data_IF_807280521533
#
_entry.id   IF_807280521533
#
_cell.length_a   1.000
_cell.length_b   1.000
_cell.length_c   1.000
_cell.angle_alpha   90.00
_cell.angle_beta   90.00
_cell.angle_gamma   90.00
#
_symmetry.space_group_name_H-M   'P 1'
#
loop_
_entity.id
_entity.type
_entity.pdbx_description
1 polymer ?
#
# COMPACT_ATOMS: atom_id res chain seq x y z
N UNK A 1 11.05 3.82 9.00
CA UNK A 1 11.14 3.05 10.01
C UNK A 1 11.12 3.24 11.71
N UNK A 2 12.67 3.50 11.58
CA UNK A 2 13.28 3.73 13.00
C UNK A 2 12.18 5.25 13.91
N UNK A 3 12.33 6.16 12.92
CA UNK A 3 11.52 7.17 13.82
C UNK A 3 9.83 7.06 13.81
N UNK A 4 9.06 6.30 12.88
CA UNK A 4 7.64 5.59 13.00
C UNK A 4 7.66 5.23 14.74
N UNK A 5 8.38 3.76 14.68
CA UNK A 5 8.39 3.27 15.63
C UNK A 5 8.92 4.11 16.75
N UNK A 6 9.97 5.13 16.48
CA UNK A 6 10.09 6.07 17.90
C UNK A 6 8.67 6.67 18.45
N UNK A 7 7.90 7.14 17.42
CA UNK A 7 6.47 8.13 17.28
C UNK A 7 5.35 7.46 17.85
N UNK A 8 5.34 5.80 17.34
CA UNK A 8 4.75 4.73 18.12
C UNK A 8 4.95 4.73 19.68
N UNK A 9 5.97 4.44 20.10
CA UNK A 9 6.46 4.53 21.50
C UNK A 9 6.18 5.61 22.21
N UNK A 10 6.42 6.55 21.69
CA UNK A 10 5.98 8.00 22.49
C UNK A 10 4.70 8.03 22.71
N UNK A 11 3.99 8.00 21.58
CA UNK A 11 2.52 7.82 21.75
C UNK A 11 1.79 6.84 22.33
N UNK A 12 2.39 5.72 22.57
CA UNK A 12 1.73 4.71 23.43
C UNK A 12 2.20 4.95 25.01
N UNK A 13 3.29 5.69 25.47
CA UNK A 13 3.24 6.52 26.61
C UNK A 13 2.15 7.12 27.20
N UNK A 14 2.03 8.01 25.93
CA UNK A 14 1.78 9.44 26.33
C UNK A 14 -0.51 8.90 26.65
N UNK A 15 -0.83 7.82 25.91
CA UNK A 15 -2.12 7.23 25.89
C UNK A 15 -2.21 6.66 27.39
N UNK A 16 -0.84 5.88 27.76
CA UNK A 16 -1.07 5.00 28.81
C UNK A 16 -1.16 5.94 30.31
N UNK A 17 -0.24 7.16 30.04
CA UNK A 17 -0.02 8.39 31.24
C UNK A 17 0.38 9.67 30.55
N UNK A 18 -0.78 10.37 30.14
CA UNK A 18 -0.73 11.57 29.58
C UNK A 18 0.15 12.51 30.35
N UNK A 19 1.20 13.70 29.92
CA UNK A 19 1.50 14.64 30.64
C UNK A 19 0.91 15.22 31.48
N UNK A 20 0.98 15.27 32.57
CA UNK A 20 -0.29 16.22 33.77
C UNK A 20 0.24 17.57 32.88
N UNK A 21 0.99 18.18 32.76
CA UNK A 21 1.10 19.77 32.22
C UNK A 21 0.55 19.69 31.05
N UNK A 22 0.33 18.78 29.59
CA UNK A 22 -0.40 18.57 28.49
C UNK A 22 -2.22 18.36 29.27
N UNK A 23 -2.54 18.46 30.00
CA UNK A 23 -3.66 17.89 30.78
C UNK A 23 -4.30 18.92 31.50
N UNK A 24 -3.21 19.24 32.24
CA UNK A 24 -3.39 20.71 32.96
C UNK A 24 -3.53 21.80 31.87
N UNK A 25 -3.01 22.03 31.00
CA UNK A 25 -3.22 22.86 29.83
C UNK A 25 -4.37 23.05 29.39
N UNK A 26 -4.50 21.93 28.91
CA UNK A 26 -5.55 21.55 28.16
C UNK A 26 -7.13 22.18 29.16
N UNK A 27 -7.07 21.61 29.97
CA UNK A 27 -8.22 21.98 31.30
C UNK A 27 -8.49 23.41 31.13
N UNK A 28 -7.36 24.06 31.19
CA UNK A 28 -6.96 25.50 31.40
C UNK A 28 -7.77 25.80 30.32
N UNK A 29 -7.39 25.99 29.14
CA UNK A 29 -7.24 26.88 27.90
C UNK A 29 -9.09 26.22 27.57
N UNK A 30 -9.68 25.04 28.45
CA UNK A 30 -10.84 24.46 28.02
C UNK A 30 -11.83 25.70 28.87
N UNK A 31 -11.43 25.69 30.14
CA UNK A 31 -11.69 26.40 31.08
C UNK A 31 -11.94 27.90 30.37
N UNK A 32 -11.07 28.97 29.94
CA UNK A 32 -10.83 29.73 29.44
C UNK A 32 -11.75 30.45 28.17
N UNK A 33 -11.84 29.65 27.22
CA UNK A 33 -12.23 29.54 26.10
C UNK A 33 -14.16 29.30 26.36
N UNK A 34 -14.57 28.56 27.85
CA UNK A 34 -15.85 28.38 27.99
C UNK A 34 -16.37 29.74 28.86
N UNK A 35 -15.29 30.25 29.32
CA UNK A 35 -15.49 31.33 30.20
C UNK A 35 -16.11 32.61 29.38
N UNK A 36 -15.11 33.01 28.27
CA UNK A 36 -15.23 33.50 27.13
C UNK A 36 -16.46 33.55 26.35
N UNK A 37 -17.00 32.11 26.20
CA UNK A 37 -18.04 32.14 25.49
C UNK A 37 -19.30 32.21 26.37
N UNK A 38 -19.49 31.99 27.84
CA UNK A 38 -20.16 32.62 28.50
C UNK A 38 -20.69 34.44 28.95
N UNK A 39 -19.32 34.83 28.93
CA UNK A 39 -19.18 35.97 28.59
C UNK A 39 -19.97 36.60 27.97
N UNK A 40 -20.05 36.28 26.44
CA UNK A 40 -20.28 36.60 25.11
C UNK A 40 -21.87 36.34 25.06
N UNK A 41 -22.30 35.11 25.10
CA UNK A 41 -23.70 35.06 25.64
C UNK A 41 -24.75 35.94 26.58
N UNK A 42 -23.98 35.79 27.32
CA UNK A 42 -24.48 36.52 28.20
C UNK A 42 -25.17 37.94 28.05
N UNK A 43 -25.16 38.96 26.79
CA UNK A 43 -25.42 39.79 26.21
C UNK A 43 -26.73 39.65 25.31
N UNK A 44 -27.18 38.57 25.23
CA UNK A 44 -28.47 39.28 23.96
C UNK A 44 -28.98 37.80 23.66
N UNK A 45 -29.01 36.73 24.59
CA UNK A 45 -29.64 35.63 23.95
C UNK A 45 -30.94 35.10 24.92
N UNK A 46 -32.22 35.19 24.17
CA UNK A 46 -33.25 34.49 24.52
C UNK A 46 -33.07 32.86 24.76
N UNK A 47 -32.99 32.44 25.46
CA UNK A 47 -32.35 31.29 25.36
C UNK A 47 -33.19 29.94 25.23
N UNK A 48 -32.60 29.00 24.18
CA UNK A 48 -33.70 28.14 23.75
C UNK A 48 -33.47 26.57 24.60
N UNK A 49 -34.40 26.34 24.81
CA UNK A 49 -34.72 25.06 25.80
C UNK A 49 -33.69 23.88 25.29
N UNK A 50 -32.66 23.93 26.36
CA UNK A 50 -31.55 22.93 25.69
C UNK A 50 -30.04 23.65 26.26
N UNK A 51 -30.35 24.83 26.28
CA UNK A 51 -28.66 25.53 26.41
C UNK A 51 -28.26 25.22 27.82
N UNK A 52 -28.88 25.66 28.94
CA UNK A 52 -28.52 25.41 30.48
C UNK A 52 -28.02 23.35 30.84
N UNK A 53 -29.17 22.90 30.18
CA UNK A 53 -28.30 21.34 29.95
C UNK A 53 -27.08 21.32 29.25
N UNK A 54 -26.88 21.12 28.34
CA UNK A 54 -25.62 21.68 27.55
C UNK A 54 -24.25 22.37 27.72
N UNK A 55 -24.47 23.63 28.76
CA UNK A 55 -23.67 24.12 29.40
C UNK A 55 -23.24 23.37 30.65
N UNK A 56 -24.15 23.09 31.00
CA UNK A 56 -23.94 22.07 32.51
C UNK A 56 -22.87 21.05 31.78
N UNK A 57 -23.42 20.10 30.91
CA UNK A 57 -22.79 19.28 30.74
C UNK A 57 -21.31 19.05 30.27
N UNK A 58 -20.92 20.51 29.20
CA UNK A 58 -19.66 20.84 28.99
C UNK A 58 -18.83 21.51 29.99
N UNK A 59 -19.27 21.83 31.31
CA UNK A 59 -18.76 22.18 32.46
C UNK A 59 -17.84 20.62 32.63
N UNK A 60 -18.98 19.23 32.60
CA UNK A 60 -19.22 18.36 33.05
C UNK A 60 -17.55 17.74 32.58
N UNK A 61 -18.04 18.14 31.03
CA UNK A 61 -17.11 17.13 30.33
C UNK A 61 -15.23 17.17 30.71
N UNK A 62 -15.13 15.65 30.37
CA UNK A 62 -13.54 15.32 30.95
C UNK A 62 -13.12 15.45 29.64
N UNK A 63 -12.20 16.43 29.39
CA UNK A 63 -11.16 17.05 28.29
C UNK A 63 -10.13 16.49 28.09
N UNK A 64 -9.67 15.85 29.00
CA UNK A 64 -8.55 15.12 29.37
C UNK A 64 -8.28 13.89 28.71
N UNK A 65 -9.91 13.17 28.76
CA UNK A 65 -10.37 11.81 28.18
C UNK A 65 -10.60 11.90 26.84
N UNK A 66 -10.80 12.98 26.27
CA UNK A 66 -11.07 13.10 24.98
C UNK A 66 -10.08 13.17 24.33
N UNK A 67 -8.88 13.84 25.12
CA UNK A 67 -7.00 14.01 24.34
C UNK A 67 -6.79 12.89 24.54
N UNK A 68 -7.08 12.33 25.40
CA UNK A 68 -6.56 10.70 25.63
C UNK A 68 -7.15 9.97 24.16
N UNK A 69 -8.05 9.94 23.66
CA UNK A 69 -8.82 9.36 22.93
C UNK A 69 -8.06 9.95 21.81
N UNK A 70 -8.38 11.14 20.91
CA UNK A 70 -7.80 11.61 20.36
C UNK A 70 -6.12 11.33 19.90
N UNK A 71 -5.29 11.11 21.02
CA UNK A 71 -4.11 10.46 20.77
C UNK A 71 -4.04 8.95 20.62
N UNK A 72 -5.07 8.35 20.84
CA UNK A 72 -5.38 6.59 20.65
C UNK A 72 -5.97 6.73 19.36
N UNK A 73 -6.70 7.38 19.06
CA UNK A 73 -7.23 7.56 17.42
C UNK A 73 -5.69 7.86 16.40
N UNK A 74 -4.91 8.41 17.23
CA UNK A 74 -3.61 8.86 16.18
C UNK A 74 -2.94 7.81 15.97
N UNK A 75 -2.38 7.26 17.10
CA UNK A 75 -1.61 6.33 17.45
C UNK A 75 -2.16 5.27 16.32
N UNK A 76 -3.44 4.83 16.54
CA UNK A 76 -4.24 3.59 15.63
C UNK A 76 -3.71 3.58 14.27
N UNK A 77 -3.72 5.04 13.45
CA UNK A 77 -3.62 5.13 12.56
C UNK A 77 -2.12 4.83 12.12
N UNK A 78 -1.25 5.14 12.76
CA UNK A 78 0.01 4.98 12.80
C UNK A 78 0.29 4.01 12.65
N UNK A 79 -0.29 3.08 14.11
CA UNK A 79 0.09 1.01 13.84
C UNK A 79 -0.44 0.61 12.54
N UNK A 80 -1.40 0.92 11.72
CA UNK A 80 -1.83 1.19 10.67
C UNK A 80 -0.80 0.98 9.30
N UNK A 81 -0.60 2.23 9.65
CA UNK A 81 0.57 2.72 8.74
C UNK A 81 1.81 1.70 8.69
N UNK A 82 2.53 1.22 10.05
CA UNK A 82 3.98 0.48 10.29
C UNK A 82 3.29 -0.88 9.78
N UNK A 83 2.27 -1.19 9.89
CA UNK A 83 1.70 -2.46 9.22
C UNK A 83 1.94 -2.60 7.61
N UNK A 84 1.17 -1.89 7.26
CA UNK A 84 1.24 -1.75 5.74
C UNK A 84 2.70 -1.62 4.84
N UNK A 85 3.40 -0.78 5.64
CA UNK A 85 4.87 -0.83 5.21
C UNK A 85 5.31 -1.61 5.76
N UNK A 86 5.27 -2.44 6.87
CA UNK A 86 5.94 -4.39 6.96
C UNK A 86 5.96 -4.67 5.99
N UNK A 87 4.44 -4.89 5.18
CA UNK A 87 4.03 -5.62 4.01
C UNK A 87 4.50 -5.22 3.14
N UNK A 88 4.81 -3.98 2.65
CA UNK A 88 5.49 -3.30 1.21
C UNK A 88 6.78 -3.56 1.32
N UNK A 89 7.68 -4.05 2.48
CA UNK A 89 8.98 -3.81 2.87
C UNK A 89 9.20 -5.70 1.95
N UNK A 90 8.19 -5.85 2.98
CA UNK A 90 8.32 -7.78 2.78
C UNK A 90 8.13 -7.82 0.98
N UNK A 91 7.35 -7.58 0.69
CA UNK A 91 6.47 -7.73 -0.59
C UNK A 91 7.74 -7.20 -1.97
N UNK A 92 8.59 -5.71 -1.13
CA UNK A 92 9.75 -5.81 -1.91
C UNK A 92 10.93 -6.50 -2.19
N UNK A 93 11.12 -7.16 -0.87
CA UNK A 93 12.58 -8.00 -0.25
C UNK A 93 12.15 -9.81 -0.90
N UNK A 94 10.57 -9.85 -0.71
CA UNK A 94 10.75 -11.17 -1.32
C UNK A 94 10.85 -11.41 -3.24
N UNK A 95 10.94 -9.72 -3.59
CA UNK A 95 11.35 -9.96 -5.07
C UNK A 95 9.88 -10.73 -5.97
N UNK A 96 8.77 -10.40 -5.06
CA UNK A 96 7.66 -10.99 -5.92
C UNK A 96 6.95 -10.07 -6.83
N UNK A 97 6.90 -8.66 -6.95
CA UNK A 97 6.90 -7.71 -7.51
C UNK A 97 7.94 -7.90 -9.51
N UNK A 98 9.12 -8.47 -8.84
CA UNK A 98 10.72 -8.48 -9.85
C UNK A 98 10.22 -9.87 -10.64
N UNK A 99 9.60 -10.93 -10.10
CA UNK A 99 9.15 -12.19 -10.16
C UNK A 99 7.80 -11.73 -11.35
N UNK A 100 6.56 -11.27 -10.84
CA UNK A 100 5.32 -10.97 -11.52
C UNK A 100 5.92 -10.14 -13.14
N UNK A 101 6.56 -9.04 -13.03
CA UNK A 101 7.34 -8.07 -13.99
C UNK A 101 8.18 -9.18 -15.07
N UNK A 102 9.32 -10.14 -14.57
CA UNK A 102 9.75 -11.17 -15.37
C UNK A 102 8.57 -12.01 -16.03
N UNK A 103 7.76 -12.98 -15.62
CA UNK A 103 6.94 -13.55 -15.85
C UNK A 103 6.28 -12.83 -17.35
N UNK A 104 5.82 -11.21 -16.84
CA UNK A 104 5.01 -11.07 -17.86
C UNK A 104 6.16 -10.80 -18.94
N UNK A 105 7.38 -10.29 -18.59
CA UNK A 105 8.06 -9.85 -19.72
C UNK A 105 8.36 -10.96 -20.82
N UNK A 106 8.67 -12.66 -19.99
CA UNK A 106 8.62 -13.79 -20.77
C UNK A 106 7.46 -14.04 -21.32
N UNK A 107 6.09 -13.58 -21.21
CA UNK A 107 5.26 -14.41 -21.50
C UNK A 107 5.13 -13.26 -23.09
N UNK A 108 4.99 -11.77 -22.75
CA UNK A 108 5.16 -10.74 -23.81
C UNK A 108 6.17 -11.13 -25.05
N UNK A 109 7.74 -11.25 -24.60
CA UNK A 109 8.53 -12.17 -25.25
C UNK A 109 8.02 -12.86 -26.40
N UNK A 110 7.62 -13.88 -25.73
CA UNK A 110 6.98 -15.27 -26.70
C UNK A 110 6.11 -15.04 -27.38
N UNK A 111 5.09 -14.33 -27.10
CA UNK A 111 3.75 -13.92 -27.60
C UNK A 111 4.77 -13.24 -29.25
N UNK A 112 4.90 -12.53 -28.87
CA UNK A 112 5.97 -11.19 -29.74
C UNK A 112 6.64 -12.10 -30.55
N UNK A 113 7.35 -13.31 -30.08
CA UNK A 113 8.50 -14.25 -30.83
C UNK A 113 7.60 -14.98 -31.75
N UNK A 114 6.48 -15.16 -31.42
CA UNK A 114 5.60 -16.54 -31.74
C UNK A 114 4.74 -15.61 -33.15
N UNK A 115 4.42 -14.83 -32.90
CA UNK A 115 3.79 -13.35 -33.93
C UNK A 115 4.80 -13.61 -34.93
N UNK A 116 6.09 -12.74 -34.78
CA UNK A 116 6.60 -12.80 -35.87
C UNK A 116 7.26 -14.13 -36.61
N UNK A 117 7.53 -15.35 -36.27
CA UNK A 117 7.75 -16.38 -36.25
C UNK A 117 6.90 -17.05 -37.83
N UNK A 118 5.44 -16.81 -37.12
CA UNK A 118 4.11 -17.05 -37.83
C UNK A 118 4.58 -16.24 -39.14
N UNK A 119 4.99 -14.91 -38.97
CA UNK A 119 4.98 -14.44 -40.19
C UNK A 119 5.26 -14.77 -41.15
N UNK A 120 6.65 -15.96 -41.07
CA UNK A 120 7.49 -16.72 -41.99
C UNK A 120 7.08 -18.54 -42.01
N UNK A 121 5.86 -18.21 -41.90
CA UNK A 121 5.07 -19.79 -41.64
C UNK A 121 5.66 -20.56 -40.91
N UNK A 122 6.23 -20.46 -39.69
CA UNK A 122 7.10 -21.13 -39.19
C UNK A 122 5.61 -22.07 -37.90
N UNK A 123 5.81 -23.39 -38.31
CA UNK A 123 4.82 -24.13 -37.68
C UNK A 123 5.81 -24.45 -35.78
N UNK A 124 4.69 -23.87 -34.94
CA UNK A 124 5.05 -24.16 -33.49
C UNK A 124 4.92 -25.30 -33.23
N UNK A 125 4.07 -25.62 -33.23
CA UNK A 125 3.69 -27.35 -32.96
C UNK A 125 3.90 -28.42 -33.96
N UNK A 126 5.43 -27.85 -34.52
CA UNK A 126 5.88 -29.23 -35.36
C UNK A 126 6.41 -30.33 -35.32
N UNK A 127 7.07 -30.40 -33.82
CA UNK A 127 7.81 -31.18 -32.74
C UNK A 127 6.90 -31.79 -31.57
N UNK A 128 5.82 -32.60 -31.63
CA UNK A 128 5.66 -32.93 -30.36
C UNK A 128 5.94 -32.65 -29.34
N UNK A 129 5.26 -32.36 -27.88
CA UNK A 129 6.09 -32.58 -26.89
C UNK A 129 6.64 -33.82 -26.35
N UNK A 130 5.78 -34.78 -26.81
CA UNK A 130 6.61 -36.21 -26.26
C UNK A 130 7.07 -37.17 -27.76
N UNK A 131 7.90 -35.87 -28.09
CA UNK A 131 8.84 -36.56 -29.57
C UNK A 131 9.45 -38.09 -29.46
N UNK A 132 9.75 -38.57 -27.97
CA UNK A 132 10.11 -39.81 -27.76
C UNK A 132 9.20 -40.70 -28.25
N UNK A 133 7.97 -41.11 -28.12
CA UNK A 133 6.89 -42.22 -28.14
C UNK A 133 6.25 -41.62 -29.41
N UNK A 134 6.50 -40.71 -29.63
CA UNK A 134 5.48 -39.61 -31.00
C UNK A 134 6.29 -39.36 -31.82
N UNK A 135 6.58 -39.78 -32.84
CA UNK A 135 6.91 -39.18 -34.09
C UNK A 135 6.47 -37.45 -34.62
N UNK A 136 7.32 -37.06 -35.31
CA UNK A 136 6.83 -35.60 -35.89
C UNK A 136 5.60 -36.29 -37.21
N UNK A 137 4.36 -35.73 -37.48
CA UNK A 137 3.97 -36.27 -38.78
C UNK A 137 4.69 -35.58 -40.17
N UNK A 138 5.03 -34.49 -40.07
CA UNK A 138 5.93 -33.74 -40.82
C UNK A 138 7.37 -33.31 -40.67
N UNK A 139 8.53 -34.34 -41.25
CA UNK A 139 9.77 -33.93 -41.13
C UNK A 139 10.11 -32.50 -41.85
N UNK A 140 9.71 -32.51 -43.36
CA UNK A 140 9.94 -31.24 -44.05
C UNK A 140 10.07 -30.27 -43.53
N UNK A 141 8.45 -29.73 -42.95
CA UNK A 141 8.17 -29.07 -41.76
C UNK A 141 9.14 -28.26 -41.15
N UNK A 142 9.45 -29.42 -40.29
CA UNK A 142 11.02 -29.16 -39.16
C UNK A 142 11.96 -28.59 -39.51
N UNK A 143 12.45 -29.66 -40.88
CA UNK A 143 13.95 -28.63 -41.92
C UNK A 143 13.47 -27.88 -42.16
N UNK A 144 12.72 -27.01 -42.64
CA UNK A 144 12.27 -25.63 -43.39
C UNK A 144 12.18 -24.54 -41.84
N UNK A 145 11.81 -25.23 -40.96
CA UNK A 145 11.64 -24.40 -39.40
C UNK A 145 13.09 -24.08 -38.60
N UNK A 146 13.77 -25.28 -39.09
CA UNK A 146 15.41 -24.98 -38.69
C UNK A 146 16.22 -24.40 -39.54
N UNK A 147 15.98 -24.84 -40.54
CA UNK A 147 16.50 -23.83 -41.71
C UNK A 147 16.30 -21.76 -41.43
N UNK A 148 14.75 -21.77 -41.03
CA UNK A 148 14.82 -19.82 -40.63
C UNK A 148 15.43 -19.81 -39.50
N UNK A 149 15.72 -20.85 -38.37
CA UNK A 149 16.20 -20.50 -37.10
C UNK A 149 17.66 -20.69 -37.86
N UNK A 150 18.59 -20.98 -37.80
CA UNK A 150 20.01 -20.92 -38.43
C UNK A 150 19.97 -19.52 -39.28
N UNK A 151 18.89 -19.27 -40.03
CA UNK A 151 19.25 -17.96 -41.09
C UNK A 151 18.89 -17.04 -40.17
N UNK A 152 18.65 -16.85 -38.89
CA UNK A 152 18.29 -15.74 -37.83
C UNK A 152 19.10 -15.79 -36.81
N UNK A 153 19.79 -17.01 -36.56
CA UNK A 153 20.99 -17.27 -35.63
C UNK A 153 22.30 -16.96 -36.38
N UNK A 154 22.61 -16.78 -37.68
CA UNK A 154 23.72 -16.82 -37.94
C UNK A 154 24.00 -15.68 -38.98
N UNK A 155 22.73 -15.02 -38.45
CA UNK A 155 23.17 -13.58 -39.05
C UNK A 155 24.35 -12.31 -38.41
N UNK A 156 24.31 -12.52 -37.46
CA UNK A 156 25.70 -11.65 -36.57
C UNK A 156 26.55 -12.29 -35.98
N UNK A 157 26.49 -13.30 -36.24
CA UNK A 157 28.24 -14.28 -35.70
C UNK A 157 29.58 -13.56 -35.64
N UNK A 158 29.41 -11.91 -35.96
CA UNK A 158 30.70 -11.39 -35.70
C UNK A 158 31.00 -10.90 -34.18
N UNK A 159 30.79 -11.13 -33.38
CA UNK A 159 31.56 -10.88 -32.10
C UNK A 159 31.36 -12.03 -31.47
N UNK A 160 32.06 -13.63 -31.27
CA UNK A 160 32.85 -14.14 -30.05
C UNK A 160 33.77 -13.10 -30.03
#
# INVERSE_FOLDING_TARGET
LITLKKMESILTNFVKEPPEELCSTIRGLAKERLAEFMARVDGDLVFPVGLVPALTQLHEFDFANYVRACIGQVRGALDGVLMDLEISIRDFVSGREKHKLTDYWHIRIEEEVHKWLSGFNYAHDSIPANYIDEKPDDLDVIKSNLKLLQEILHKDDIHG
#
